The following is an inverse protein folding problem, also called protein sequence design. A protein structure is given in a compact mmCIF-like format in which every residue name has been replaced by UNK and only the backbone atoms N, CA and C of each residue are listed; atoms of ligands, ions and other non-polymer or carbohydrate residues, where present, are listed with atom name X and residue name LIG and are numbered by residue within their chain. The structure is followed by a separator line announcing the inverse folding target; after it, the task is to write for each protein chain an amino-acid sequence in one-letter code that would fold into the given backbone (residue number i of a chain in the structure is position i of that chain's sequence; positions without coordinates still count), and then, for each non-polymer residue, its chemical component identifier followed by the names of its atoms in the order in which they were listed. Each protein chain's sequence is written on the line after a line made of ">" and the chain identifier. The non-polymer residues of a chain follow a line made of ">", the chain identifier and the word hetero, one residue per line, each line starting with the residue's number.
data_IF_265758262165
#
_entry.id   IF_265758262165
#
_cell.length_a   1.000
_cell.length_b   1.000
_cell.length_c   1.000
_cell.angle_alpha   90.00
_cell.angle_beta   90.00
_cell.angle_gamma   90.00
#
_symmetry.space_group_name_H-M   'P 1'
#
loop_
_entity.id
_entity.type
_entity.pdbx_description
1 polymer ?
#
# COMPACT_ATOMS: atom_id res chain seq x y z
N UNK A 1 -4.28 -28.97 3.11
CA UNK A 1 -4.93 -28.99 4.72
C UNK A 1 -6.70 -29.16 4.26
N UNK A 2 -6.84 -27.73 3.68
CA UNK A 2 -8.18 -27.72 3.27
C UNK A 2 -9.02 -29.11 3.32
N UNK A 3 -9.24 -29.94 2.69
CA UNK A 3 -9.63 -31.58 2.04
C UNK A 3 -9.88 -32.50 3.67
N UNK A 4 -8.91 -32.37 4.16
CA UNK A 4 -8.74 -32.52 5.99
C UNK A 4 -9.87 -32.48 6.59
N UNK A 5 -10.08 -30.83 6.75
CA UNK A 5 -10.91 -29.94 7.70
C UNK A 5 -12.37 -30.65 7.45
N UNK A 6 -12.62 -30.40 5.84
CA UNK A 6 -13.90 -31.39 5.21
C UNK A 6 -14.65 -32.02 5.66
N UNK A 7 -13.29 -33.25 6.44
CA UNK A 7 -13.83 -34.24 6.76
C UNK A 7 -14.60 -34.54 8.12
N UNK A 8 -14.28 -33.61 9.03
CA UNK A 8 -14.57 -33.40 10.71
C UNK A 8 -16.22 -33.37 10.67
N UNK A 9 -16.46 -34.07 11.78
CA UNK A 9 -18.15 -34.63 11.97
C UNK A 9 -18.51 -33.16 11.83
N UNK A 10 -18.46 -31.95 12.46
CA UNK A 10 -18.80 -30.72 12.85
C UNK A 10 -18.40 -29.72 11.53
N UNK A 11 -18.25 -29.96 10.63
CA UNK A 11 -18.10 -28.72 9.58
C UNK A 11 -19.16 -28.31 8.94
N UNK A 12 -19.08 -26.93 9.55
CA UNK A 12 -20.36 -26.32 8.48
C UNK A 12 -19.04 -25.73 7.48
N UNK A 13 -20.35 -25.43 5.98
CA UNK A 13 -19.49 -24.88 5.20
C UNK A 13 -19.46 -23.59 5.54
N UNK A 14 -19.00 -22.72 4.86
CA UNK A 14 -18.99 -20.97 5.14
C UNK A 14 -19.73 -20.68 4.13
N UNK A 15 -20.64 -19.73 4.44
CA UNK A 15 -21.56 -19.18 3.86
C UNK A 15 -20.83 -18.50 2.47
N UNK A 16 -21.63 -18.68 1.50
CA UNK A 16 -20.89 -17.28 0.26
C UNK A 16 -21.27 -16.22 0.34
N UNK A 17 -20.52 -15.09 1.53
CA UNK A 17 -20.55 -13.89 1.18
C UNK A 17 -20.09 -13.48 0.20
N UNK A 18 -21.33 -12.81 -0.37
CA UNK A 18 -21.32 -11.78 -1.89
C UNK A 18 -21.02 -10.33 -1.44
N UNK A 19 -19.38 -9.87 -1.76
CA UNK A 19 -19.42 -8.68 -1.58
C UNK A 19 -19.45 -7.73 -3.07
N UNK A 20 -20.23 -6.46 -3.00
CA UNK A 20 -20.22 -5.87 -4.22
C UNK A 20 -19.10 -5.40 -4.25
N UNK A 21 -18.52 -5.84 -5.77
CA UNK A 21 -17.02 -5.89 -6.45
C UNK A 21 -17.34 -4.29 -6.51
N UNK A 22 -16.31 -4.03 -6.49
CA UNK A 22 -15.39 -2.17 -6.71
C UNK A 22 -15.84 -2.07 -8.15
N UNK A 23 -16.15 -1.08 -8.55
CA UNK A 23 -16.75 -0.25 -10.13
C UNK A 23 -14.99 0.18 -10.32
N UNK A 24 -14.28 0.29 -9.51
CA UNK A 24 -12.79 0.91 -9.80
C UNK A 24 -11.91 0.89 -11.27
N UNK A 25 -11.95 1.41 -11.92
CA UNK A 25 -10.94 1.17 -13.07
C UNK A 25 -9.50 2.07 -12.67
N UNK A 26 -8.54 1.63 -12.70
CA UNK A 26 -6.76 1.85 -12.43
C UNK A 26 -6.99 2.40 -13.46
N UNK A 27 -6.19 3.74 -13.48
CA UNK A 27 -5.35 4.54 -14.44
C UNK A 27 -4.44 4.20 -15.17
N UNK A 28 -4.42 4.34 -16.58
CA UNK A 28 -3.20 4.02 -17.22
C UNK A 28 -2.31 5.07 -18.09
N UNK A 29 -1.12 4.96 -17.89
CA UNK A 29 -0.27 5.65 -17.78
C UNK A 29 0.20 5.37 -19.02
N UNK A 30 -0.31 5.95 -20.58
CA UNK A 30 -0.06 5.59 -22.25
C UNK A 30 0.72 6.48 -22.43
N UNK A 31 1.71 7.91 -21.71
CA UNK A 31 3.20 8.52 -22.10
C UNK A 31 3.88 8.82 -20.63
N UNK A 32 4.99 8.72 -21.01
CA UNK A 32 6.25 9.21 -19.97
C UNK A 32 5.53 10.40 -19.15
N UNK A 33 5.41 10.72 -18.15
CA UNK A 33 5.08 12.00 -17.34
C UNK A 33 3.50 12.39 -17.32
N UNK A 34 2.99 11.79 -17.26
CA UNK A 34 1.11 11.88 -17.27
C UNK A 34 0.93 11.70 -16.11
N UNK A 35 1.22 10.42 -15.46
CA UNK A 35 0.67 10.04 -14.06
C UNK A 35 1.64 9.31 -13.24
N UNK A 36 1.66 9.56 -11.95
CA UNK A 36 2.29 8.83 -10.98
C UNK A 36 1.41 8.71 -9.88
N UNK A 37 1.58 7.41 -9.59
CA UNK A 37 0.87 7.01 -8.21
C UNK A 37 1.69 7.30 -6.82
N UNK A 38 1.17 8.44 -5.95
CA UNK A 38 1.93 8.64 -4.72
C UNK A 38 1.29 7.91 -3.73
N UNK A 39 2.46 7.46 -3.10
CA UNK A 39 1.89 6.50 -1.82
C UNK A 39 2.99 7.01 -0.19
N UNK A 40 2.09 7.44 0.54
CA UNK A 40 2.76 8.14 1.87
C UNK A 40 2.63 7.20 2.81
N UNK A 41 3.15 6.92 3.67
CA UNK A 41 3.61 5.98 4.74
C UNK A 41 3.99 6.23 6.17
N UNK A 42 3.54 6.16 7.21
CA UNK A 42 4.16 7.15 8.57
C UNK A 42 5.56 5.92 8.56
N UNK A 43 6.60 6.19 9.03
CA UNK A 43 7.74 5.38 9.82
C UNK A 43 7.81 5.57 10.70
N UNK A 44 7.79 4.38 12.20
CA UNK A 44 8.06 4.54 13.60
C UNK A 44 9.26 4.78 13.54
N UNK A 45 9.57 5.84 14.92
CA UNK A 45 10.88 6.13 15.00
C UNK A 45 11.54 5.02 15.74
N UNK A 46 11.35 4.01 15.97
CA UNK A 46 11.82 2.19 16.51
C UNK A 46 12.50 1.96 14.94
N UNK A 47 11.90 2.24 13.98
CA UNK A 47 12.69 1.86 12.45
C UNK A 47 13.79 3.09 11.89
N UNK A 48 13.88 3.78 12.91
CA UNK A 48 15.04 4.49 12.18
C UNK A 48 16.20 4.42 12.78
N UNK A 49 16.94 4.20 12.60
CA UNK A 49 18.61 4.05 12.72
C UNK A 49 19.49 5.12 13.42
N UNK A 50 19.10 5.84 13.18
CA UNK A 50 19.58 7.58 13.55
C UNK A 50 19.11 8.35 14.64
N UNK A 51 19.59 8.72 15.33
CA UNK A 51 18.75 9.45 16.33
C UNK A 51 17.90 10.61 15.39
N UNK A 52 16.72 10.97 15.84
CA UNK A 52 15.90 11.89 15.55
C UNK A 52 15.76 12.98 15.75
N UNK A 53 15.71 14.15 14.72
CA UNK A 53 15.67 15.61 16.07
C UNK A 53 13.76 15.97 15.22
N UNK A 54 13.21 14.89 14.90
CA UNK A 54 12.03 15.09 14.09
C UNK A 54 10.90 14.35 14.64
N UNK A 55 9.52 14.69 14.86
CA UNK A 55 8.83 13.70 15.96
C UNK A 55 8.19 12.91 14.84
N UNK A 56 8.16 12.70 13.54
CA UNK A 56 7.37 12.21 12.34
C UNK A 56 8.03 12.00 11.09
N UNK A 57 8.46 10.68 10.71
CA UNK A 57 8.73 10.16 9.34
C UNK A 57 7.40 10.00 8.90
N UNK A 58 7.63 10.21 7.45
CA UNK A 58 6.53 9.40 6.25
C UNK A 58 7.90 8.85 5.13
N UNK A 59 7.20 8.03 4.89
CA UNK A 59 8.10 7.05 3.09
C UNK A 59 7.32 7.72 2.04
N UNK A 60 7.39 8.41 1.56
CA UNK A 60 6.86 8.97 0.30
C UNK A 60 7.35 8.02 -0.80
N UNK A 61 6.42 7.07 -1.26
CA UNK A 61 7.06 6.09 -2.85
C UNK A 61 6.01 7.22 -4.14
N UNK A 62 6.92 7.19 -4.73
CA UNK A 62 6.53 7.61 -6.50
C UNK A 62 7.00 6.58 -7.46
N UNK A 63 5.79 6.05 -7.87
CA UNK A 63 5.51 4.81 -9.06
C UNK A 63 5.15 6.01 -10.28
N UNK A 64 6.07 6.08 -11.24
CA UNK A 64 5.70 6.33 -13.10
C UNK A 64 4.80 5.21 -13.38
N UNK A 65 3.69 5.44 -13.87
CA UNK A 65 2.31 4.54 -14.16
C UNK A 65 2.88 4.05 -15.71
N UNK A 66 3.73 4.90 -16.33
CA UNK A 66 3.93 4.45 -17.57
C UNK A 66 5.21 3.73 -17.42
N UNK A 67 6.40 3.84 -16.58
CA UNK A 67 8.06 3.01 -17.05
C UNK A 67 7.59 2.14 -15.70
N UNK A 68 7.01 2.22 -14.58
CA UNK A 68 7.33 1.74 -13.70
C UNK A 68 8.23 1.85 -12.67
N UNK A 69 8.54 3.01 -13.31
CA UNK A 69 9.62 3.54 -12.21
C UNK A 69 9.43 4.10 -11.19
N UNK A 70 10.00 3.87 -9.95
CA UNK A 70 10.20 4.24 -8.24
C UNK A 70 10.77 4.57 -7.62
N UNK A 71 10.75 5.42 -6.99
CA UNK A 71 11.07 6.40 -6.26
C UNK A 71 11.22 6.86 -4.72
N UNK A 72 11.77 6.67 -3.87
CA UNK A 72 11.25 6.30 -2.34
C UNK A 72 12.27 7.84 -1.89
N UNK A 73 11.60 8.32 -0.77
CA UNK A 73 11.75 9.57 -0.27
C UNK A 73 11.65 9.36 0.92
N UNK A 74 12.25 9.72 2.13
CA UNK A 74 11.95 9.86 3.49
C UNK A 74 11.73 11.43 3.87
N UNK A 75 10.57 11.72 4.22
CA UNK A 75 10.33 12.90 4.42
C UNK A 75 9.93 13.36 5.61
N UNK A 76 9.74 14.48 5.95
CA UNK A 76 9.31 14.89 7.57
C UNK A 76 7.67 15.86 7.31
N UNK A 77 7.28 15.80 8.15
CA UNK A 77 5.37 17.06 8.07
C UNK A 77 5.95 18.45 7.18
N UNK A 78 7.22 18.36 7.77
CA UNK A 78 7.20 19.81 7.04
C UNK A 78 7.66 19.59 5.68
N UNK A 79 7.85 18.87 5.21
CA UNK A 79 8.00 18.78 3.15
C UNK A 79 7.36 17.96 2.97
N UNK A 80 6.04 18.07 3.76
CA UNK A 80 4.76 17.85 2.98
C UNK A 80 4.01 18.41 2.83
N UNK A 81 3.81 19.27 3.44
CA UNK A 81 2.89 20.82 3.68
C UNK A 81 3.07 21.53 2.89
N UNK A 82 4.77 21.82 2.51
CA UNK A 82 4.74 22.47 1.47
C UNK A 82 4.70 22.24 -0.09
#
# INVERSE_FOLDING_TARGET
>A
MCKQIKKLKNYEKPREISYPKSKYKPLKGIYPGEFAEIDVKYVPLECIGFKSNYERYYQITAIYLYSRKRINLLGTEKIIKT
#
